data_IF_431895792560
#
_entry.id   IF_431895792560
#
_cell.length_a   1.000
_cell.length_b   1.000
_cell.length_c   1.000
_cell.angle_alpha   90.00
_cell.angle_beta   90.00
_cell.angle_gamma   90.00
#
_symmetry.space_group_name_H-M   'P 1'
#
loop_
_entity.id
_entity.type
_entity.pdbx_description
1 polymer ?
#
# COMPACT_ATOMS: atom_id res chain seq x y z
N UNK A 1 -17.80 -13.01 -29.17
CA UNK A 1 -18.40 -13.65 -28.25
C UNK A 1 -18.10 -12.86 -27.18
N UNK A 2 -18.46 -11.85 -25.89
CA UNK A 2 -18.13 -11.28 -25.24
C UNK A 2 -19.32 -11.77 -23.82
N UNK A 3 -18.44 -13.13 -23.00
CA UNK A 3 -19.26 -13.53 -22.51
C UNK A 3 -19.00 -12.50 -21.18
N UNK A 4 -20.12 -12.25 -20.37
CA UNK A 4 -20.47 -11.21 -19.30
C UNK A 4 -19.82 -12.76 -18.04
N UNK A 5 -19.17 -12.16 -17.37
CA UNK A 5 -19.13 -13.17 -15.64
C UNK A 5 -17.89 -13.15 -15.26
N UNK A 6 -17.95 -12.70 -14.33
CA UNK A 6 -17.17 -11.81 -13.03
C UNK A 6 -17.08 -10.88 -12.36
N UNK A 7 -18.29 -10.09 -12.03
CA UNK A 7 -18.60 -9.22 -10.77
C UNK A 7 -17.80 -9.96 -9.46
N UNK A 8 -16.82 -10.01 -9.43
CA UNK A 8 -16.84 -10.68 -8.52
C UNK A 8 -15.69 -9.52 -7.47
N UNK A 9 -16.75 -8.56 -7.04
CA UNK A 9 -16.39 -7.75 -6.00
C UNK A 9 -14.85 -7.92 -5.17
N UNK A 10 -13.90 -7.24 -6.32
CA UNK A 10 -12.81 -7.00 -5.99
C UNK A 10 -12.96 -6.17 -4.73
N UNK A 11 -12.62 -6.12 -2.89
CA UNK A 11 -12.74 -6.02 -2.34
C UNK A 11 -12.64 -4.22 -2.21
N UNK A 12 -11.10 -4.05 -3.35
CA UNK A 12 -10.16 -3.11 -2.99
C UNK A 12 -10.89 -2.55 -4.53
N UNK A 13 -11.46 -2.79 -5.73
CA UNK A 13 -11.79 -2.48 -6.86
C UNK A 13 -10.61 -2.57 -8.02
N UNK A 14 -9.06 -3.30 -7.41
CA UNK A 14 -8.59 -3.74 -8.13
C UNK A 14 -8.17 -4.85 -8.94
N UNK A 15 -7.01 -4.64 -10.19
CA UNK A 15 -6.85 -5.66 -11.27
C UNK A 15 -5.84 -6.95 -10.25
N UNK A 16 -6.20 -8.10 -10.75
CA UNK A 16 -5.51 -8.98 -9.74
C UNK A 16 -3.88 -8.71 -10.00
N UNK A 17 -3.42 -8.37 -11.24
CA UNK A 17 -2.19 -7.75 -11.68
C UNK A 17 -1.83 -6.34 -10.46
N UNK A 18 -2.46 -5.50 -9.96
CA UNK A 18 -1.96 -4.97 -9.52
C UNK A 18 -2.35 -5.18 -7.38
N UNK A 19 -3.44 -6.07 -7.47
CA UNK A 19 -3.05 -6.60 -6.02
C UNK A 19 -1.90 -7.59 -5.68
N UNK A 20 -1.53 -8.40 -6.83
CA UNK A 20 0.12 -8.79 -6.71
C UNK A 20 1.32 -7.76 -6.69
N UNK A 21 1.45 -6.72 -7.06
CA UNK A 21 2.45 -5.54 -7.33
C UNK A 21 2.18 -5.46 -5.92
N UNK A 22 0.79 -4.61 -5.46
CA UNK A 22 0.94 -4.55 -4.39
C UNK A 22 1.42 -5.38 -3.07
N UNK A 23 0.94 -6.62 -3.44
CA UNK A 23 1.32 -7.32 -1.91
C UNK A 23 2.77 -7.89 -2.40
N UNK A 24 3.38 -7.89 -3.34
CA UNK A 24 4.87 -8.05 -3.47
C UNK A 24 5.47 -6.70 -3.05
N UNK A 25 5.18 -5.59 -3.20
CA UNK A 25 5.74 -4.50 -2.85
C UNK A 25 5.67 -4.57 -1.01
N UNK A 26 4.63 -4.62 -0.84
CA UNK A 26 4.01 -4.80 1.04
C UNK A 26 5.12 -5.78 1.84
N UNK A 27 5.46 -7.02 0.78
CA UNK A 27 6.27 -8.43 1.48
C UNK A 27 8.17 -7.86 1.18
N UNK A 28 7.95 -6.79 0.49
CA UNK A 28 9.29 -6.21 0.18
C UNK A 28 9.80 -5.40 1.53
N UNK A 29 8.55 -4.63 1.92
CA UNK A 29 8.66 -3.48 3.08
C UNK A 29 8.74 -4.11 4.48
N UNK A 30 8.03 -5.61 4.79
CA UNK A 30 7.62 -5.88 6.02
C UNK A 30 8.61 -7.23 5.86
N UNK A 31 9.81 -6.80 6.11
CA UNK A 31 11.12 -7.72 6.61
C UNK A 31 11.03 -8.12 7.97
N UNK A 32 9.97 -8.41 8.89
CA UNK A 32 9.64 -9.02 9.93
C UNK A 32 8.35 -9.69 9.70
N UNK A 33 7.67 -9.87 8.66
CA UNK A 33 6.72 -10.38 8.41
C UNK A 33 5.83 -10.59 9.02
N UNK A 34 5.37 -9.65 9.58
CA UNK A 34 4.36 -9.19 10.85
C UNK A 34 2.74 -9.01 10.48
N UNK A 35 2.94 -8.35 9.24
CA UNK A 35 1.64 -8.33 8.69
C UNK A 35 1.44 -6.82 8.80
N UNK A 36 2.41 -5.88 9.36
CA UNK A 36 2.37 -4.49 9.72
C UNK A 36 3.59 -3.54 9.08
N UNK A 37 3.63 -2.84 8.27
CA UNK A 37 4.38 -2.09 7.75
C UNK A 37 4.85 -0.75 8.77
N UNK A 38 6.12 -0.87 9.98
CA UNK A 38 6.35 0.21 10.49
C UNK A 38 6.86 1.15 10.08
N UNK A 39 7.10 2.95 10.38
CA UNK A 39 7.69 3.63 9.98
C UNK A 39 9.08 3.44 9.71
N UNK A 40 10.02 2.62 10.48
CA UNK A 40 11.20 2.04 10.41
C UNK A 40 11.77 1.60 9.30
N UNK A 41 10.78 0.46 8.91
CA UNK A 41 10.55 -0.69 7.88
C UNK A 41 10.23 -0.09 6.37
N UNK A 42 9.25 0.76 6.67
CA UNK A 42 9.28 1.52 5.04
C UNK A 42 10.07 2.65 4.85
N UNK A 43 10.83 3.60 6.02
CA UNK A 43 12.17 4.39 5.82
C UNK A 43 13.40 3.20 5.21
N UNK A 44 13.70 2.06 5.89
CA UNK A 44 14.54 1.53 5.47
C UNK A 44 14.04 0.96 3.69
N UNK A 45 13.48 0.21 3.11
CA UNK A 45 12.89 0.20 2.15
C UNK A 45 12.75 1.28 0.98
N UNK A 46 12.68 2.28 1.42
CA UNK A 46 12.64 3.38 0.57
C UNK A 46 13.92 4.03 0.09
N UNK A 47 14.58 4.04 1.02
CA UNK A 47 15.94 4.17 1.14
C UNK A 47 16.53 2.78 -0.49
N UNK A 48 15.94 1.50 0.47
CA UNK A 48 16.98 0.65 -0.66
C UNK A 48 15.84 0.57 -1.88
N UNK A 49 15.08 1.42 -2.21
CA UNK A 49 14.74 1.12 -3.70
C UNK A 49 14.94 2.27 -4.27
N UNK A 50 16.01 2.93 -3.67
CA UNK A 50 16.95 4.54 -3.68
C UNK A 50 15.44 5.70 -4.27
N UNK A 51 14.03 5.31 -3.71
CA UNK A 51 13.42 6.34 -3.99
C UNK A 51 13.57 7.76 -3.02
N UNK A 52 13.76 8.83 -3.87
CA UNK A 52 14.13 10.22 -3.13
C UNK A 52 13.51 10.95 -2.20
N UNK A 53 11.92 9.89 -1.34
CA UNK A 53 11.41 10.71 -0.18
C UNK A 53 12.46 10.62 0.82
N UNK A 54 11.96 12.16 1.05
CA UNK A 54 12.34 12.44 2.23
C UNK A 54 11.95 11.84 4.18
N UNK A 55 12.47 11.74 4.72
CA UNK A 55 11.55 11.59 6.17
C UNK A 55 10.19 12.29 6.24
N UNK A 56 10.36 13.54 6.06
CA UNK A 56 9.07 14.75 6.26
C UNK A 56 8.26 13.85 5.41
N UNK A 57 8.12 13.61 4.06
CA UNK A 57 7.57 12.68 2.61
C UNK A 57 6.97 11.77 3.13
N UNK A 58 7.72 10.59 3.60
CA UNK A 58 7.49 9.20 4.39
C UNK A 58 6.76 8.96 5.93
N UNK A 59 6.98 10.23 6.49
CA UNK A 59 5.99 10.70 7.45
C UNK A 59 4.83 11.35 7.03
N UNK A 60 4.63 11.87 6.37
CA UNK A 60 3.01 12.50 5.54
C UNK A 60 2.34 11.79 4.87
N UNK A 61 2.93 10.80 4.10
CA UNK A 61 2.22 9.44 3.43
C UNK A 61 2.06 8.53 4.75
N UNK A 62 3.03 7.93 5.68
CA UNK A 62 2.33 6.99 6.44
C UNK A 62 1.47 7.49 7.37
N UNK A 63 1.60 8.99 7.87
CA UNK A 63 0.53 9.29 8.95
C UNK A 63 -1.04 9.37 7.88
N UNK A 64 -0.62 9.40 6.58
CA UNK A 64 -2.05 9.72 5.43
C UNK A 64 -2.59 8.27 5.46
N UNK A 65 -1.86 7.04 5.92
CA UNK A 65 -2.06 5.24 5.57
C UNK A 65 -2.66 5.05 6.56
N UNK A 66 -1.81 5.57 7.67
CA UNK A 66 -2.28 4.79 8.96
C UNK A 66 -3.19 5.57 9.60
N UNK A 67 -4.83 5.12 9.50
CA UNK A 67 -5.93 5.38 10.06
C UNK A 67 -6.48 5.29 11.23
N UNK A 68 -5.50 4.21 11.93
CA UNK A 68 -5.77 4.00 13.22
C UNK A 68 -5.00 4.79 14.47
N UNK A 69 -4.03 5.45 13.54
CA UNK A 69 -2.54 6.48 14.35
C UNK A 69 -2.04 5.77 15.47
N UNK A 70 -1.91 4.37 15.24
CA UNK A 70 -0.50 3.31 16.12
C UNK A 70 0.57 3.58 15.44
N UNK A 71 0.79 4.37 14.46
CA UNK A 71 2.42 4.61 13.90
C UNK A 71 3.00 3.15 13.13
N UNK A 72 2.05 2.21 12.46
CA UNK A 72 2.17 1.34 11.44
C UNK A 72 0.83 0.87 10.87
N UNK A 73 1.50 0.57 9.65
CA UNK A 73 0.51 0.18 8.41
C UNK A 73 0.12 -1.36 8.63
N UNK A 74 -1.41 -1.39 8.91
CA UNK A 74 -1.90 -2.51 8.21
C UNK A 74 -1.90 -2.99 6.89
N UNK A 75 -2.04 -4.78 6.75
CA UNK A 75 -1.94 -5.24 5.45
C UNK A 75 -3.34 -4.22 4.75
N UNK A 76 -4.34 -4.26 5.29
CA UNK A 76 -5.92 -3.85 5.02
C UNK A 76 -5.73 -2.27 4.84
N UNK A 77 -4.99 -1.39 5.51
CA UNK A 77 -4.68 -0.23 5.49
C UNK A 77 -3.67 0.37 4.42
N UNK A 78 -2.83 -0.23 4.04
CA UNK A 78 -1.97 -0.14 3.07
C UNK A 78 -2.84 -0.95 1.28
N UNK A 79 -3.61 -1.82 1.79
CA UNK A 79 -4.31 -2.18 0.63
C UNK A 79 -5.18 -0.74 0.01
N UNK A 80 -6.20 -0.66 1.15
CA UNK A 80 -7.23 0.14 1.07
C UNK A 80 -6.60 2.17 0.73
N UNK A 81 -5.34 2.09 1.02
CA UNK A 81 -5.00 3.42 0.63
C UNK A 81 -4.43 3.36 -0.92
N UNK A 82 -3.72 2.00 -1.00
CA UNK A 82 -3.09 2.28 -2.82
C UNK A 82 -4.38 2.05 -3.69
N UNK A 83 -5.59 1.19 -3.54
CA UNK A 83 -6.78 0.99 -3.97
C UNK A 83 -7.49 2.28 -3.96
N UNK A 84 -7.13 3.34 -3.63
CA UNK A 84 -8.15 4.40 -3.62
C UNK A 84 -6.65 5.63 -4.40
N UNK A 85 -5.67 5.03 -4.50
CA UNK A 85 -4.53 6.13 -5.36
C UNK A 85 -4.74 5.66 -6.50
N UNK A 86 -4.84 4.19 -6.94
CA UNK A 86 -5.07 3.57 -8.10
C UNK A 86 -6.38 3.87 -8.63
N UNK A 87 -7.32 4.07 -8.00
CA UNK A 87 -8.44 4.28 -8.67
C UNK A 87 -8.42 5.69 -8.70
N UNK A 88 -7.70 6.62 -8.63
CA UNK A 88 -7.90 8.64 -9.13
C UNK A 88 -8.44 9.02 -7.58
N UNK A 89 -8.58 8.39 -6.61
CA UNK A 89 -9.35 9.36 -5.20
C UNK A 89 -8.35 9.82 -4.25
N UNK A 90 -7.25 9.76 -4.26
CA UNK A 90 -6.16 10.07 -3.72
C UNK A 90 -5.27 11.11 -4.90
N UNK A 91 -5.26 12.53 -5.02
CA UNK A 91 -4.71 13.49 -5.63
C UNK A 91 -4.34 14.35 -4.94
N UNK A 92 -2.59 14.18 -4.90
CA UNK A 92 -1.60 15.10 -3.81
C UNK A 92 -1.70 16.38 -4.40
#
# INVERSE_FOLDING_TARGET
MVSRGGNESNLYGLRPDQLFELQTAFHQIDSNHNGYITGDEMRECFQRFHIGYTDAEIQRVLSQMDFNRDGRVSYDEYMTFMARVYRGEITY
#
